data_IF_631926008464
#
_entry.id   IF_631926008464
#
_cell.length_a   1.000
_cell.length_b   1.000
_cell.length_c   1.000
_cell.angle_alpha   90.00
_cell.angle_beta   90.00
_cell.angle_gamma   90.00
#
_symmetry.space_group_name_H-M   'P 1'
#
loop_
_entity.id
_entity.type
_entity.pdbx_description
1 polymer ?
#
# COMPACT_ATOMS: atom_id res chain seq x y z
N UNK A 1 -22.07 5.75 -13.77
CA UNK A 1 -20.63 5.07 -12.86
C UNK A 1 -19.83 4.64 -14.10
N UNK A 2 -18.77 5.19 -14.05
CA UNK A 2 -17.53 5.06 -14.71
C UNK A 2 -16.88 4.23 -13.90
N UNK A 3 -17.23 2.45 -14.03
CA UNK A 3 -16.23 1.69 -13.13
C UNK A 3 -15.00 1.67 -13.48
N UNK A 4 -14.33 2.45 -12.73
CA UNK A 4 -12.68 2.37 -12.96
C UNK A 4 -12.28 1.01 -13.58
N UNK A 5 -11.31 0.62 -14.14
CA UNK A 5 -10.78 -0.67 -14.62
C UNK A 5 -9.78 -1.11 -13.88
N UNK A 6 -10.24 -1.88 -12.95
CA UNK A 6 -9.48 -2.29 -11.53
C UNK A 6 -7.61 -2.16 -12.56
N UNK A 7 -6.86 -2.08 -11.39
CA UNK A 7 -5.19 -1.33 -11.69
C UNK A 7 -4.82 -3.08 -12.10
N UNK A 8 -4.14 -2.81 -13.35
CA UNK A 8 -3.00 -4.15 -13.65
C UNK A 8 -1.83 -4.09 -12.69
N UNK A 9 -0.89 -5.33 -12.63
CA UNK A 9 0.24 -5.32 -12.26
C UNK A 9 1.17 -3.86 -12.46
N UNK A 10 1.01 -4.04 -14.06
CA UNK A 10 2.42 -3.11 -14.97
C UNK A 10 1.60 -1.94 -14.59
N UNK A 11 1.03 -1.47 -14.03
CA UNK A 11 0.09 0.02 -14.30
C UNK A 11 0.27 0.35 -13.01
N UNK A 12 0.52 -0.94 -11.63
CA UNK A 12 0.43 -0.50 -10.54
C UNK A 12 2.43 -0.09 -10.15
N UNK A 13 3.21 -1.53 -11.41
CA UNK A 13 4.79 -1.15 -10.79
C UNK A 13 5.30 0.27 -11.68
N UNK A 14 4.70 0.72 -12.72
CA UNK A 14 4.97 2.02 -13.39
C UNK A 14 4.82 2.91 -12.08
N UNK A 15 3.56 3.09 -11.29
CA UNK A 15 3.37 3.94 -10.45
C UNK A 15 4.64 3.95 -9.04
N UNK A 16 4.99 3.00 -9.07
CA UNK A 16 6.26 2.49 -8.33
C UNK A 16 7.88 2.40 -8.86
N UNK A 17 7.83 3.20 -9.79
CA UNK A 17 8.98 2.85 -10.73
C UNK A 17 10.20 4.39 -10.16
N UNK A 18 11.79 4.04 -10.38
CA UNK A 18 12.61 5.10 -9.69
C UNK A 18 12.21 6.26 -10.69
N UNK A 19 12.23 7.10 -9.62
CA UNK A 19 11.57 8.96 -9.77
C UNK A 19 10.12 9.05 -9.78
N UNK A 20 9.46 8.22 -9.19
CA UNK A 20 7.98 8.94 -8.90
C UNK A 20 8.20 9.02 -7.43
N UNK A 21 7.07 10.26 -7.16
CA UNK A 21 6.88 10.49 -5.77
C UNK A 21 6.92 9.11 -4.75
N UNK A 22 5.85 8.38 -5.43
CA UNK A 22 5.38 7.08 -4.81
C UNK A 22 6.73 6.11 -3.83
N UNK A 23 7.43 5.95 -4.77
CA UNK A 23 8.83 4.98 -4.94
C UNK A 23 9.74 5.73 -3.84
N UNK A 24 9.56 7.27 -4.43
CA UNK A 24 10.26 8.21 -3.04
C UNK A 24 10.11 8.19 -1.74
N UNK A 25 8.64 7.85 -1.76
CA UNK A 25 8.11 7.67 -0.87
C UNK A 25 8.36 6.52 0.37
N UNK A 26 8.29 5.15 -0.46
CA UNK A 26 9.09 4.22 0.18
C UNK A 26 10.49 3.56 -0.08
N UNK A 27 10.94 4.58 -0.50
CA UNK A 27 12.95 4.55 -0.17
C UNK A 27 12.80 5.64 1.27
N UNK A 28 12.16 6.11 1.20
CA UNK A 28 11.97 7.17 2.96
C UNK A 28 12.12 6.12 3.49
N UNK A 29 10.87 5.36 3.66
CA UNK A 29 10.71 4.43 4.73
C UNK A 29 11.92 3.46 4.69
N UNK A 30 11.95 2.70 3.72
CA UNK A 30 12.77 1.61 3.94
C UNK A 30 14.09 2.19 4.40
N UNK A 31 14.43 3.69 4.12
CA UNK A 31 15.65 4.30 4.94
C UNK A 31 15.63 4.66 6.68
N UNK A 32 14.44 4.88 6.41
CA UNK A 32 14.01 4.93 7.39
C UNK A 32 13.50 4.28 9.02
N UNK A 33 13.91 2.53 8.23
CA UNK A 33 14.27 1.42 9.41
C UNK A 33 12.48 1.45 10.03
N UNK A 34 11.54 1.89 8.99
CA UNK A 34 10.22 1.46 9.84
C UNK A 34 9.31 0.54 8.47
N UNK A 35 8.20 -0.24 8.84
CA UNK A 35 7.29 -1.03 7.81
C UNK A 35 6.67 -0.11 7.75
N UNK A 36 5.72 -0.22 6.30
CA UNK A 36 4.50 0.28 6.14
C UNK A 36 3.48 -0.93 5.37
N UNK A 37 2.12 -0.36 5.51
CA UNK A 37 1.60 -1.04 4.88
C UNK A 37 0.69 0.19 3.72
N UNK A 38 0.44 -0.29 2.86
CA UNK A 38 0.17 1.35 2.23
C UNK A 38 -1.25 0.99 1.12
N UNK A 39 -2.69 1.12 1.22
CA UNK A 39 -3.54 1.18 0.06
C UNK A 39 -3.46 1.83 -1.04
N UNK A 40 -3.72 1.99 -2.08
CA UNK A 40 -3.65 2.46 -3.16
C UNK A 40 -4.98 2.41 -3.85
N UNK A 41 -5.54 3.68 -3.65
CA UNK A 41 -7.76 3.46 -3.73
C UNK A 41 -8.60 3.61 -2.76
N UNK A 42 -9.55 3.81 -2.53
CA UNK A 42 -10.09 4.33 -1.62
C UNK A 42 -11.83 4.45 -2.21
N UNK A 43 -12.65 3.85 -1.88
CA UNK A 43 -13.92 3.43 -1.44
C UNK A 43 -14.79 2.96 -0.73
N UNK A 44 -16.14 2.46 -0.54
CA UNK A 44 -16.60 2.16 -0.25
C UNK A 44 -16.26 0.59 0.66
N UNK A 45 -15.09 -0.21 -0.40
CA UNK A 45 -14.78 -1.87 -0.22
C UNK A 45 -13.70 -1.00 1.02
N UNK A 46 -12.99 -0.69 0.86
CA UNK A 46 -11.53 0.18 1.31
C UNK A 46 -12.24 0.89 2.74
N UNK A 47 -12.92 1.09 2.60
CA UNK A 47 -13.82 1.91 3.99
C UNK A 47 -14.52 1.04 4.78
N UNK A 48 -15.14 0.05 4.68
CA UNK A 48 -15.85 -0.89 5.28
C UNK A 48 -14.51 -2.33 5.65
N UNK A 49 -13.65 -1.99 5.61
CA UNK A 49 -12.44 -3.04 6.15
C UNK A 49 -11.27 -2.11 6.96
N UNK A 50 -11.54 -0.75 7.01
CA UNK A 50 -10.77 0.32 7.87
C UNK A 50 -11.55 0.11 8.85
N UNK A 51 -10.90 -0.11 10.20
CA UNK A 51 -11.03 0.05 11.56
C UNK A 51 -9.88 1.20 12.19
N UNK A 52 -10.53 1.97 13.54
CA UNK A 52 -10.07 2.98 14.23
C UNK A 52 -9.25 3.94 12.73
N UNK A 53 -8.23 4.50 13.30
CA UNK A 53 -7.14 5.71 12.62
C UNK A 53 -8.24 6.79 12.49
N UNK A 54 -7.71 7.44 11.33
CA UNK A 54 -8.52 8.97 11.41
C UNK A 54 -8.24 9.45 9.84
N UNK A 55 -9.49 10.12 9.38
CA UNK A 55 -9.03 10.97 7.69
C UNK A 55 -8.62 12.39 7.72
N UNK A 56 -8.10 12.55 6.84
CA UNK A 56 -6.87 13.44 6.45
C UNK A 56 -7.15 14.02 5.09
N UNK A 57 -7.59 13.70 4.41
CA UNK A 57 -7.79 13.79 2.95
C UNK A 57 -6.50 15.04 2.83
N UNK A 58 -5.54 14.74 2.67
CA UNK A 58 -4.31 15.71 2.36
C UNK A 58 -3.76 15.66 0.84
N UNK A 59 -3.22 16.42 0.38
CA UNK A 59 -2.16 15.76 -0.77
C UNK A 59 -1.36 15.06 -0.54
N UNK A 60 -0.87 14.04 -1.25
CA UNK A 60 0.36 13.18 -1.15
C UNK A 60 1.53 14.30 -1.42
N UNK A 61 2.62 13.87 -0.32
CA UNK A 61 4.12 14.25 -0.18
C UNK A 61 4.54 13.10 -0.26
N UNK A 62 5.98 12.37 -0.53
CA UNK A 62 7.00 11.54 0.07
C UNK A 62 7.13 11.47 1.11
N UNK A 63 7.49 12.71 1.99
CA UNK A 63 7.44 13.37 3.10
C UNK A 63 6.81 12.53 4.10
N UNK A 64 5.20 13.07 4.03
CA UNK A 64 4.08 13.12 4.79
C UNK A 64 3.66 11.64 4.66
N UNK A 65 3.83 10.49 3.36
CA UNK A 65 4.21 9.45 3.67
C UNK A 65 5.11 8.67 4.36
N UNK A 66 5.86 8.70 4.79
CA UNK A 66 6.90 8.61 5.35
C UNK A 66 6.50 8.92 7.13
N UNK A 67 6.37 10.27 7.53
CA UNK A 67 5.82 10.69 8.77
C UNK A 67 4.71 9.79 9.41
N UNK A 68 3.66 9.35 8.43
CA UNK A 68 2.64 8.90 8.87
C UNK A 68 2.42 7.22 8.77
N UNK A 69 3.52 6.71 8.08
CA UNK A 69 4.10 5.32 8.04
C UNK A 69 5.19 5.07 9.43
N UNK A 70 5.72 5.83 10.12
CA UNK A 70 5.82 5.57 12.04
C UNK A 70 5.03 5.39 13.01
N UNK A 71 3.84 5.33 12.42
CA UNK A 71 2.36 5.17 13.07
C UNK A 71 2.36 3.80 12.55
N UNK A 72 1.23 2.97 13.51
CA UNK A 72 1.48 1.68 13.60
C UNK A 72 -0.26 1.36 12.40
N UNK A 73 0.02 0.39 11.79
CA UNK A 73 -0.97 0.07 10.81
C UNK A 73 -0.95 0.94 9.41
N UNK A 74 -2.28 1.35 8.65
CA UNK A 74 -2.27 1.58 7.37
C UNK A 74 -2.40 3.07 7.02
N UNK A 75 -1.84 3.00 5.68
CA UNK A 75 -2.25 4.36 5.20
C UNK A 75 -2.50 4.27 4.03
N UNK A 76 -4.07 5.02 3.67
CA UNK A 76 -4.82 4.62 2.35
C UNK A 76 -4.47 5.98 1.53
N UNK A 77 -4.35 5.88 0.62
CA UNK A 77 -4.14 6.52 -0.83
C UNK A 77 -5.65 6.89 -1.45
N UNK A 78 -6.01 7.79 -2.22
CA UNK A 78 -6.81 7.79 -3.39
C UNK A 78 -6.28 7.08 -4.41
N UNK A 79 -7.25 6.81 -5.58
CA UNK A 79 -6.97 5.82 -6.52
C UNK A 79 -5.78 6.34 -7.81
N UNK A 80 -5.71 7.65 -7.59
CA UNK A 80 -4.91 8.50 -8.23
C UNK A 80 -3.29 8.31 -7.93
N UNK A 81 -3.58 8.30 -6.24
CA UNK A 81 -2.17 8.34 -5.40
C UNK A 81 -2.06 9.93 -5.28
N UNK A 82 -3.26 10.99 -5.32
CA UNK A 82 -2.81 12.52 -5.29
C UNK A 82 -2.59 12.77 -3.49
N UNK A 83 -3.54 11.86 -3.43
CA UNK A 83 -4.10 12.34 -1.37
C UNK A 83 -4.06 10.97 -0.69
N UNK A 84 -3.23 11.47 0.50
CA UNK A 84 -3.80 10.50 1.67
C UNK A 84 -5.29 10.78 2.24
N UNK A 85 -5.83 9.75 2.07
CA UNK A 85 -7.23 10.36 2.60
C UNK A 85 -7.16 9.47 3.96
N UNK A 86 -6.85 8.37 4.71
CA UNK A 86 -6.68 7.54 5.88
C UNK A 86 -5.50 7.63 6.35
N UNK A 87 -4.79 7.53 7.52
CA UNK A 87 -3.74 7.28 8.48
C UNK A 87 -3.96 6.23 9.49
N UNK A 88 -3.48 5.09 9.89
CA UNK A 88 -3.30 4.86 11.11
C UNK A 88 -4.54 3.51 11.38
N UNK A 89 -4.88 3.48 10.56
CA UNK A 89 -5.95 2.13 10.30
C UNK A 89 -5.33 0.72 10.48
N UNK A 90 -5.98 0.03 11.23
CA UNK A 90 -6.16 -1.38 11.00
C UNK A 90 -6.98 -1.46 9.58
N UNK A 91 -6.71 -2.46 8.52
CA UNK A 91 -7.08 -3.15 7.97
C UNK A 91 -7.19 -4.62 8.66
N UNK A 92 -8.94 -5.07 8.47
CA UNK A 92 -9.77 -6.32 8.70
C UNK A 92 -10.40 -6.79 7.07
N UNK A 93 -9.78 -7.02 7.01
CA UNK A 93 -10.35 -7.90 5.26
C UNK A 93 -10.80 -9.54 6.01
N UNK A 94 -11.69 -10.25 5.26
CA UNK A 94 -12.50 -11.27 5.01
C UNK A 94 -11.62 -12.16 5.68
N UNK A 95 -11.34 -12.77 6.61
CA UNK A 95 -10.22 -13.64 7.25
C UNK A 95 -10.65 -15.21 6.41
N UNK A 96 -11.93 -15.60 5.94
CA UNK A 96 -11.75 -16.56 5.01
C UNK A 96 -10.91 -16.50 3.78
N UNK A 97 -10.67 -15.43 2.85
CA UNK A 97 -9.66 -15.26 2.16
C UNK A 97 -8.61 -16.20 2.25
N UNK A 98 -8.17 -17.20 1.61
CA UNK A 98 -6.77 -17.39 1.89
C UNK A 98 -5.53 -16.89 0.96
N UNK A 99 -4.47 -17.15 1.61
CA UNK A 99 -3.70 -16.14 1.69
C UNK A 99 -2.41 -17.22 1.99
N UNK A 100 -1.17 -17.28 1.14
CA UNK A 100 -0.14 -18.24 1.26
C UNK A 100 0.99 -17.39 1.80
N UNK A 101 0.62 -15.80 2.34
CA UNK A 101 1.80 -15.12 3.09
C UNK A 101 2.30 -15.52 4.25
N UNK A 102 3.15 -15.87 4.97
CA UNK A 102 3.75 -15.31 6.63
C UNK A 102 3.82 -14.21 7.10
N UNK A 103 3.44 -13.75 8.10
CA UNK A 103 3.00 -12.63 9.50
C UNK A 103 1.81 -12.10 8.70
N UNK A 104 1.27 -11.28 10.12
CA UNK A 104 -0.08 -10.50 9.66
C UNK A 104 -0.11 -9.43 9.03
N UNK A 105 0.83 -8.77 8.81
CA UNK A 105 0.76 -7.06 7.77
C UNK A 105 0.98 -8.10 6.37
N UNK A 106 1.66 -9.38 6.20
CA UNK A 106 1.34 -9.55 4.70
C UNK A 106 0.12 -10.32 4.45
N UNK A 107 -0.30 -11.19 5.39
CA UNK A 107 -1.58 -11.61 5.40
C UNK A 107 -3.08 -10.45 4.67
N UNK A 108 -2.44 -9.43 5.91
CA UNK A 108 -3.65 -8.44 5.80
C UNK A 108 -3.34 -7.38 4.44
N UNK A 109 -2.07 -7.53 3.82
CA UNK A 109 -1.88 -6.75 2.67
C UNK A 109 -2.34 -7.99 1.40
N UNK A 110 -2.24 -8.72 1.26
CA UNK A 110 -2.97 -9.87 0.49
C UNK A 110 -4.21 -10.05 0.06
N UNK A 111 -4.64 -10.32 1.87
CA UNK A 111 -6.34 -10.18 1.99
C UNK A 111 -7.08 -9.09 1.34
N UNK A 112 -6.53 -7.38 1.62
CA UNK A 112 -7.13 -6.39 0.98
C UNK A 112 -7.29 -6.59 -0.34
N UNK A 113 -5.88 -6.61 -0.76
CA UNK A 113 -5.90 -6.48 -2.32
C UNK A 113 -6.84 -7.29 -3.06
N UNK A 114 -7.06 -8.75 -2.61
CA UNK A 114 -7.91 -9.64 -3.15
C UNK A 114 -9.71 -9.03 -2.86
N UNK A 115 -9.64 -8.85 -1.64
CA UNK A 115 -11.18 -8.33 -0.75
C UNK A 115 -11.51 -6.88 -2.29
N UNK A 116 -10.89 -5.89 -2.14
CA UNK A 116 -10.68 -4.59 -2.28
C UNK A 116 -11.20 -4.40 -4.05
N UNK A 117 -9.36 -5.33 -4.34
CA UNK A 117 -9.21 -5.30 -6.23
C UNK A 117 -8.19 -3.84 -6.23
N UNK A 118 -8.02 -3.40 -4.67
CA UNK A 118 -6.76 -2.19 -5.25
C UNK A 118 -5.52 -2.67 -4.50
N UNK A 119 -4.63 -1.75 -5.33
CA UNK A 119 -3.41 -2.33 -5.12
C UNK A 119 -2.68 -2.03 -3.77
N UNK A 120 -2.10 -2.87 -2.89
CA UNK A 120 -1.61 -2.72 -1.19
C UNK A 120 -0.20 -3.27 -1.37
N UNK A 121 0.34 -2.66 -0.74
CA UNK A 121 1.80 -2.18 -0.54
C UNK A 121 2.39 -2.47 0.46
N UNK A 122 3.21 -3.64 1.15
CA UNK A 122 3.51 -4.10 2.06
C UNK A 122 4.91 -3.82 1.97
N UNK A 123 5.71 -2.78 3.01
CA UNK A 123 7.17 -2.52 3.49
C UNK A 123 7.82 -3.25 4.61
N UNK A 124 8.70 -4.24 4.23
CA UNK A 124 9.14 -4.69 5.33
C UNK A 124 10.50 -4.38 6.17
N UNK A 125 11.06 -3.53 6.93
CA UNK A 125 12.06 -2.98 7.43
C UNK A 125 13.01 -3.96 7.57
N UNK A 126 12.55 -5.55 8.71
CA UNK A 126 13.45 -6.19 8.50
C UNK A 126 14.24 -6.63 7.61
N UNK A 127 13.65 -7.14 6.30
CA UNK A 127 14.23 -7.39 5.13
C UNK A 127 14.35 -6.46 4.28
N UNK A 128 14.30 -5.24 4.07
CA UNK A 128 14.27 -4.08 3.34
C UNK A 128 13.70 -4.07 2.07
N UNK A 129 12.42 -5.29 2.21
CA UNK A 129 11.81 -5.26 0.79
C UNK A 129 10.38 -4.76 0.87
N UNK A 130 10.10 -3.74 -0.56
CA UNK A 130 8.99 -3.84 -0.99
C UNK A 130 8.08 -4.78 -1.37
N UNK A 131 6.67 -5.65 -1.11
CA UNK A 131 6.06 -6.18 -1.79
C UNK A 131 4.70 -5.49 -2.31
N UNK A 132 4.64 -5.58 -3.50
CA UNK A 132 2.81 -5.34 -3.75
C UNK A 132 2.36 -6.37 -4.04
N UNK A 133 1.03 -6.13 -3.72
CA UNK A 133 -0.27 -7.21 -3.80
C UNK A 133 -1.15 -6.34 -4.96
N UNK A 134 -1.28 -7.03 -6.01
CA UNK A 134 -2.42 -6.38 -7.08
C UNK A 134 -3.15 -7.88 -8.28
N UNK A 135 -4.40 -7.55 -8.36
CA UNK A 135 -4.54 -8.60 -9.07
C UNK A 135 -5.05 -9.87 -8.68
N UNK A 136 -4.55 -10.54 -7.40
CA UNK A 136 -4.52 -11.45 -7.37
C UNK A 136 -2.92 -12.35 -6.82
N UNK A 137 -1.91 -11.18 -7.74
CA UNK A 137 -0.39 -11.40 -7.93
C UNK A 137 -0.18 -10.91 -6.46
N UNK A 138 1.43 -11.72 -6.58
CA UNK A 138 2.41 -11.03 -5.34
C UNK A 138 3.70 -10.63 -6.15
N UNK A 139 3.81 -9.46 -6.18
CA UNK A 139 5.20 -8.97 -6.89
C UNK A 139 6.62 -8.12 -5.85
N UNK A 140 7.41 -8.66 -5.73
CA UNK A 140 9.03 -8.13 -5.02
C UNK A 140 9.09 -6.85 -6.12
N UNK A 141 8.89 -5.85 -5.35
CA UNK A 141 9.83 -4.50 -6.06
C UNK A 141 11.14 -4.41 -6.09
N UNK A 142 11.80 -4.55 -7.41
CA UNK A 142 13.45 -4.70 -6.89
C UNK A 142 13.71 -3.53 -6.33
N UNK A 143 14.84 -3.52 -5.42
CA UNK A 143 16.09 -2.51 -4.94
C UNK A 143 16.11 -1.27 -6.51
N UNK A 144 16.13 0.04 -5.71
CA UNK A 144 16.59 0.82 -6.83
C UNK A 144 18.35 0.91 -7.35
N UNK A 145 18.84 0.21 -6.93
CA UNK A 145 20.35 0.02 -6.98
C UNK A 145 20.50 -1.13 -7.99
N UNK A 146 19.71 -2.03 -7.89
CA UNK A 146 19.51 -3.22 -8.84
C UNK A 146 19.49 -3.12 -10.02
N UNK A 147 18.70 -1.78 -10.60
CA UNK A 147 18.00 -1.54 -11.79
C UNK A 147 18.83 -0.43 -12.31
N UNK A 148 19.54 0.35 -11.96
CA UNK A 148 20.84 1.01 -12.21
C UNK A 148 22.51 0.36 -12.54
#
# INVERSE_FOLDING_TARGET
MVQLARPTLRETIARLAPGTALRDGLERILRGRTGALIVIGYDDSVEAICDGGFSLDVRYAPTRLRELSKMDGAVVLSSDGGRIVRANVQLVPDPSISTEESGTRHRSAERTAIQTGYPVISVSHSMSIVTVYVAGERHVIPDSATIL
#
